data_IF_625072248702
#
_entry.id   IF_625072248702
#
_cell.length_a   1.000
_cell.length_b   1.000
_cell.length_c   1.000
_cell.angle_alpha   90.00
_cell.angle_beta   90.00
_cell.angle_gamma   90.00
#
_symmetry.space_group_name_H-M   'P 1'
#
loop_
_entity.id
_entity.type
_entity.pdbx_description
1 polymer ?
#
# COMPACT_ATOMS: atom_id res chain seq x y z
N UNK A 1 5.68 -4.95 -21.09
CA UNK A 1 5.78 -4.19 -21.69
C UNK A 1 5.49 -2.78 -21.36
N UNK A 2 5.93 -2.19 -20.29
CA UNK A 2 5.70 -0.83 -20.21
C UNK A 2 6.00 0.42 -20.90
N UNK A 3 5.11 0.60 -22.00
CA UNK A 3 5.49 1.82 -22.70
C UNK A 3 5.07 3.39 -21.95
N UNK A 4 6.08 3.85 -21.33
CA UNK A 4 6.19 5.10 -20.68
C UNK A 4 6.21 6.22 -21.99
N UNK A 5 4.85 6.62 -22.38
CA UNK A 5 5.54 7.50 -22.61
C UNK A 5 5.49 8.96 -21.93
N UNK A 6 6.96 9.02 -21.87
CA UNK A 6 7.52 10.72 -21.42
C UNK A 6 6.71 11.72 -22.52
N UNK A 7 5.90 12.22 -22.08
CA UNK A 7 5.22 13.50 -22.31
C UNK A 7 6.40 14.87 -21.84
N UNK A 8 6.96 15.49 -22.40
CA UNK A 8 8.07 16.24 -21.83
C UNK A 8 7.56 18.08 -21.47
N UNK A 9 6.56 17.66 -20.54
CA UNK A 9 5.72 19.14 -19.87
C UNK A 9 5.49 18.71 -18.28
N UNK A 10 6.44 18.26 -17.81
CA UNK A 10 5.99 17.77 -16.51
C UNK A 10 6.31 18.85 -15.08
N UNK A 11 6.24 19.64 -14.81
CA UNK A 11 6.11 20.41 -13.85
C UNK A 11 5.96 20.11 -12.30
N UNK A 12 5.72 18.49 -12.89
CA UNK A 12 5.51 17.71 -11.31
C UNK A 12 6.92 16.71 -11.29
N UNK A 13 7.43 16.59 -9.89
CA UNK A 13 8.40 15.72 -9.45
C UNK A 13 8.02 14.07 -8.36
N UNK A 14 8.73 13.46 -8.80
CA UNK A 14 8.50 11.73 -8.10
C UNK A 14 9.32 11.23 -7.21
N UNK A 15 8.77 11.05 -5.69
CA UNK A 15 9.96 10.92 -4.60
C UNK A 15 9.77 9.72 -4.02
N UNK A 16 10.05 8.60 -4.16
CA UNK A 16 9.64 6.89 -3.78
C UNK A 16 10.67 6.43 -2.68
N UNK A 17 10.74 5.69 -1.82
CA UNK A 17 11.00 4.91 -0.74
C UNK A 17 10.49 3.44 -0.78
N UNK A 18 11.45 2.39 -0.47
CA UNK A 18 11.22 1.38 -0.64
C UNK A 18 12.33 0.13 0.71
N UNK A 19 12.22 -0.59 1.01
CA UNK A 19 12.57 -1.52 1.99
C UNK A 19 13.61 -2.46 1.54
N UNK A 20 13.14 -2.63 -0.31
CA UNK A 20 13.75 -3.21 -1.16
C UNK A 20 15.09 -2.52 -1.91
N UNK A 21 16.36 -2.86 -1.44
CA UNK A 21 17.73 -2.51 -1.49
C UNK A 21 18.37 -1.96 -2.79
N UNK A 22 17.89 -3.45 -3.60
CA UNK A 22 17.88 -3.97 -4.86
C UNK A 22 16.88 -2.81 -6.19
N UNK A 23 16.19 -2.79 -5.21
CA UNK A 23 15.32 -2.78 -6.34
C UNK A 23 15.25 -0.88 -6.48
N UNK A 24 15.81 -0.42 -5.33
CA UNK A 24 15.77 1.04 -5.28
C UNK A 24 17.15 1.59 -5.83
N UNK A 25 18.49 0.75 -5.91
CA UNK A 25 19.71 0.80 -6.53
C UNK A 25 19.36 0.66 -7.82
N UNK A 26 18.47 -0.18 -8.28
CA UNK A 26 17.87 -0.12 -9.86
C UNK A 26 16.71 1.16 -10.30
N UNK A 27 16.55 1.63 -9.85
CA UNK A 27 15.80 2.57 -9.77
C UNK A 27 16.50 3.74 -10.19
N UNK A 28 17.38 4.28 -8.73
CA UNK A 28 17.89 5.23 -8.90
C UNK A 28 19.32 5.22 -10.03
N UNK A 29 19.72 4.71 -10.66
CA UNK A 29 20.48 3.96 -12.04
C UNK A 29 20.16 4.38 -13.05
N UNK A 30 19.11 3.83 -13.24
CA UNK A 30 18.03 3.65 -14.42
C UNK A 30 17.41 5.33 -14.59
N UNK A 31 16.55 5.87 -13.47
CA UNK A 31 16.40 7.11 -13.40
C UNK A 31 17.28 8.41 -13.32
N UNK A 32 18.47 8.43 -13.11
CA UNK A 32 19.52 9.05 -13.15
C UNK A 32 19.53 9.76 -13.91
N UNK A 33 19.43 9.95 -15.51
CA UNK A 33 19.04 11.19 -16.68
C UNK A 33 17.77 11.86 -15.90
N UNK A 34 17.22 11.78 -15.08
CA UNK A 34 15.88 12.32 -14.93
C UNK A 34 15.45 13.34 -13.26
N UNK A 35 15.82 14.44 -13.26
CA UNK A 35 16.12 15.07 -11.66
C UNK A 35 15.08 15.03 -11.30
N UNK A 36 14.58 15.19 -11.48
CA UNK A 36 12.75 14.81 -10.92
C UNK A 36 12.15 13.51 -10.71
N UNK A 37 12.79 12.93 -10.61
CA UNK A 37 12.79 11.29 -9.96
C UNK A 37 13.42 10.75 -8.72
N UNK A 38 13.51 10.56 -7.69
CA UNK A 38 14.05 10.19 -6.23
C UNK A 38 13.60 9.37 -5.88
N UNK A 39 14.57 8.56 -5.45
CA UNK A 39 14.77 7.08 -4.84
C UNK A 39 15.41 7.06 -3.98
N UNK A 40 14.96 6.26 -2.44
CA UNK A 40 15.69 6.02 -1.49
C UNK A 40 15.45 4.77 -0.87
N UNK A 41 16.74 4.27 -0.47
CA UNK A 41 16.16 3.06 0.27
C UNK A 41 15.82 3.66 1.83
N UNK A 42 14.97 2.68 2.66
CA UNK A 42 14.71 2.50 3.93
C UNK A 42 14.56 1.67 4.68
N UNK A 43 15.46 1.20 5.82
CA UNK A 43 16.11 0.37 6.74
C UNK A 43 14.43 -0.07 7.53
N UNK A 44 13.20 0.02 7.08
CA UNK A 44 12.20 -0.63 7.68
C UNK A 44 12.06 -2.11 8.07
N UNK A 45 11.59 -2.52 9.21
CA UNK A 45 11.75 -3.87 9.76
C UNK A 45 10.42 -4.10 9.04
N UNK A 46 10.54 -5.53 8.27
CA UNK A 46 9.64 -6.69 7.76
C UNK A 46 9.78 -7.76 8.03
N UNK A 47 9.01 -8.68 8.81
CA UNK A 47 9.75 -10.26 8.29
C UNK A 47 9.96 -10.72 7.60
N UNK A 48 9.27 -10.47 6.48
CA UNK A 48 9.21 -11.45 5.42
C UNK A 48 10.15 -10.52 4.67
N UNK A 49 9.88 -9.27 4.06
CA UNK A 49 11.40 -8.67 3.25
C UNK A 49 12.20 -7.92 3.24
N UNK A 50 12.79 -7.56 5.02
CA UNK A 50 13.36 -7.06 5.44
C UNK A 50 13.92 -7.16 7.02
N UNK A 51 14.23 -8.63 7.06
CA UNK A 51 14.06 -8.81 8.84
C UNK A 51 14.76 -8.35 9.13
N UNK A 52 16.24 -8.32 9.15
CA UNK A 52 17.10 -7.02 9.42
C UNK A 52 17.11 -5.96 9.47
N UNK A 53 15.82 -4.96 9.27
CA UNK A 53 15.36 -3.87 8.89
C UNK A 53 15.68 -2.85 10.92
N UNK A 54 16.33 -1.77 10.86
CA UNK A 54 16.21 -1.25 12.12
C UNK A 54 15.38 -0.62 12.77
N UNK A 55 14.29 -0.04 11.66
CA UNK A 55 13.62 0.97 12.08
C UNK A 55 12.21 0.25 11.82
N UNK A 56 11.32 0.17 13.21
CA UNK A 56 9.75 -0.47 13.20
C UNK A 56 8.96 0.60 12.10
N UNK A 57 7.91 -0.55 11.52
CA UNK A 57 7.04 -0.07 10.71
C UNK A 57 6.15 0.90 11.42
N UNK A 58 5.94 0.35 12.72
CA UNK A 58 4.60 1.28 13.23
C UNK A 58 4.96 3.00 14.20
N UNK A 59 6.24 2.87 13.76
CA UNK A 59 7.71 4.30 14.37
C UNK A 59 8.11 4.92 13.38
N UNK A 60 8.08 4.54 11.95
CA UNK A 60 8.44 4.93 10.87
C UNK A 60 7.72 6.13 10.45
N UNK A 61 8.67 7.54 10.20
CA UNK A 61 8.20 8.54 9.59
C UNK A 61 8.98 8.96 8.46
N UNK A 62 7.57 9.15 7.36
CA UNK A 62 8.38 9.13 5.96
C UNK A 62 8.88 10.13 6.08
N UNK A 63 10.24 9.87 4.74
CA UNK A 63 11.08 11.13 4.78
C UNK A 63 11.02 12.52 3.84
N UNK A 64 9.65 12.76 4.15
CA UNK A 64 9.28 13.81 3.55
C UNK A 64 8.60 14.87 4.62
N UNK A 65 8.61 16.05 4.26
CA UNK A 65 7.86 16.99 4.56
C UNK A 65 6.29 16.65 5.12
N UNK A 66 5.56 17.39 5.94
CA UNK A 66 4.06 17.58 6.19
C UNK A 66 3.42 18.47 4.73
N UNK A 67 2.43 18.16 3.96
CA UNK A 67 1.95 18.58 3.05
C UNK A 67 2.44 19.28 2.32
N UNK A 68 3.30 17.97 1.43
CA UNK A 68 4.25 18.45 0.88
C UNK A 68 3.88 17.54 -0.78
N UNK A 69 3.25 16.57 -0.66
CA UNK A 69 2.48 16.03 -1.91
C UNK A 69 1.18 16.16 -2.49
N UNK A 70 0.85 15.86 -3.72
CA UNK A 70 -0.89 16.37 -4.23
C UNK A 70 -1.28 14.91 -4.18
N UNK A 71 -0.47 13.88 -5.01
CA UNK A 71 -0.73 12.54 -4.82
C UNK A 71 -0.07 11.70 -4.33
N UNK A 72 0.23 10.64 -3.26
CA UNK A 72 0.88 9.51 -2.87
C UNK A 72 0.22 8.24 -3.15
N UNK A 73 0.97 7.17 -3.79
CA UNK A 73 0.44 6.03 -4.20
C UNK A 73 1.33 4.62 -3.03
N UNK A 74 0.75 3.69 -2.54
CA UNK A 74 1.50 2.63 -1.94
C UNK A 74 0.71 1.12 -2.72
N UNK A 75 1.64 0.35 -3.68
CA UNK A 75 0.86 -0.69 -4.48
C UNK A 75 1.70 -1.80 -3.64
N UNK A 76 0.83 -2.91 -3.79
CA UNK A 76 1.30 -4.03 -2.57
C UNK A 76 2.34 -3.81 -1.53
N UNK A 77 2.21 -2.75 -0.40
CA UNK A 77 2.38 -2.49 0.76
C UNK A 77 1.71 -3.24 1.85
N UNK A 78 0.39 -2.53 1.60
CA UNK A 78 -0.43 -2.86 2.80
C UNK A 78 -0.84 -4.19 2.97
N UNK A 79 -0.47 -5.10 2.06
CA UNK A 79 -0.97 -6.92 1.63
C UNK A 79 0.09 -7.21 2.46
N UNK A 80 1.33 -6.49 2.70
CA UNK A 80 2.30 -7.08 3.93
C UNK A 80 2.70 -6.36 5.22
N UNK A 81 1.53 -5.74 5.88
CA UNK A 81 1.90 -4.82 6.74
C UNK A 81 0.93 -5.26 8.15
N UNK A 82 0.99 -5.57 8.86
CA UNK A 82 0.24 -5.59 10.37
C UNK A 82 -0.89 -4.56 10.44
N UNK A 83 -1.93 -4.60 11.48
CA UNK A 83 -2.99 -3.60 11.80
C UNK A 83 -2.03 -2.50 11.89
N UNK A 84 -1.26 -2.29 13.06
CA UNK A 84 -0.60 -1.26 13.71
C UNK A 84 0.36 -0.15 12.88
N UNK A 85 0.96 -1.04 12.01
CA UNK A 85 1.58 -0.79 10.78
C UNK A 85 1.18 -0.02 9.39
N UNK A 86 -0.68 -0.55 9.50
CA UNK A 86 -1.19 -0.33 8.51
C UNK A 86 -1.72 1.22 9.22
N UNK A 87 -2.20 1.28 9.90
CA UNK A 87 -2.49 2.42 11.01
C UNK A 87 -1.43 3.79 10.76
N UNK A 88 -0.29 3.18 11.23
CA UNK A 88 1.06 4.27 11.01
C UNK A 88 0.80 4.89 9.50
N UNK A 89 1.01 3.83 8.82
CA UNK A 89 1.22 4.49 7.15
C UNK A 89 0.23 5.46 6.63
N UNK A 90 -0.96 5.22 7.04
CA UNK A 90 -2.26 6.15 6.70
C UNK A 90 -2.36 7.20 7.33
N UNK A 91 -1.81 7.40 8.64
CA UNK A 91 -1.80 8.80 9.21
C UNK A 91 -0.05 9.44 8.16
N UNK A 92 0.66 8.61 8.24
CA UNK A 92 2.20 9.25 7.31
C UNK A 92 2.02 9.66 6.06
N UNK A 93 0.81 8.89 5.71
CA UNK A 93 0.34 8.88 4.24
C UNK A 93 -0.74 10.92 3.91
N UNK A 94 -1.14 10.70 5.02
CA UNK A 94 -2.13 11.61 5.69
C UNK A 94 -1.13 13.02 5.76
N UNK A 95 -0.12 13.23 6.61
CA UNK A 95 0.23 14.04 7.00
C UNK A 95 1.21 14.69 5.66
N UNK A 96 1.69 13.67 4.83
CA UNK A 96 2.35 14.02 3.68
C UNK A 96 1.42 14.89 2.68
N UNK A 97 0.37 14.10 2.44
CA UNK A 97 -0.63 15.03 1.62
C UNK A 97 -0.60 16.23 1.81
N UNK A 98 -1.08 17.38 0.59
CA UNK A 98 -1.70 18.71 0.95
C UNK A 98 -3.07 18.15 1.15
N UNK A 99 -3.85 19.73 1.42
CA UNK A 99 -5.46 19.39 2.03
C UNK A 99 -5.68 19.26 0.93
N UNK A 100 -6.49 17.87 0.30
CA UNK A 100 -7.61 17.95 -0.85
C UNK A 100 -6.76 17.27 -1.35
N UNK A 101 -5.65 16.61 -1.38
CA UNK A 101 -4.76 15.85 -1.78
C UNK A 101 -5.05 14.35 -1.73
N UNK A 102 -4.52 13.41 -2.55
CA UNK A 102 -5.38 12.06 -2.66
C UNK A 102 -3.97 10.81 -2.66
N UNK A 103 -4.67 9.84 -2.25
CA UNK A 103 -3.60 8.80 -2.91
C UNK A 103 -4.45 7.58 -3.50
N UNK A 104 -3.28 6.39 -4.01
CA UNK A 104 -4.07 5.18 -4.09
C UNK A 104 -3.61 4.20 -3.39
N UNK A 105 -4.05 3.41 -3.05
CA UNK A 105 -3.44 2.29 -2.03
C UNK A 105 -4.05 0.54 -2.62
N UNK A 106 -3.54 -0.34 -2.70
CA UNK A 106 -3.64 -1.40 -3.18
C UNK A 106 -3.49 -2.19 -2.06
N UNK A 107 -4.49 -2.83 -1.71
CA UNK A 107 -4.81 -4.13 -0.63
C UNK A 107 -5.60 -5.33 -0.72
N UNK A 108 -5.51 -6.29 0.06
CA UNK A 108 -7.04 -7.33 0.36
C UNK A 108 -7.46 -7.14 1.20
N UNK A 109 -9.04 -7.17 0.77
CA UNK A 109 -9.99 -6.58 1.37
C UNK A 109 -10.56 -7.61 1.69
N UNK A 110 -10.94 -8.52 2.76
CA UNK A 110 -11.65 -9.06 3.19
C UNK A 110 -13.60 -8.49 3.64
N UNK A 111 -14.24 -9.13 2.56
CA UNK A 111 -15.97 -9.15 2.79
C UNK A 111 -16.15 -10.39 3.04
N UNK A 112 -17.36 -10.20 2.99
CA UNK A 112 -18.48 -12.41 3.14
C UNK A 112 -18.17 -12.60 1.83
N UNK A 113 -18.34 -12.31 0.72
CA UNK A 113 -18.15 -12.46 -1.07
C UNK A 113 -16.69 -12.67 -1.21
N UNK A 114 -15.50 -12.22 -0.49
CA UNK A 114 -14.47 -12.92 -0.30
C UNK A 114 -14.20 -14.09 0.26
N UNK A 115 -14.22 -13.87 1.44
CA UNK A 115 -14.85 -15.50 2.36
C UNK A 115 -15.51 -16.63 1.98
N UNK A 116 -16.61 -15.63 1.21
CA UNK A 116 -17.21 -17.56 0.44
C UNK A 116 -16.25 -17.85 -0.82
N UNK A 117 -15.92 -16.68 -1.50
CA UNK A 117 -15.05 -17.26 -2.82
C UNK A 117 -13.26 -18.09 -1.77
N UNK A 118 -12.90 -17.67 -1.18
CA UNK A 118 -12.06 -18.56 -0.47
C UNK A 118 -12.02 -19.55 0.30
N UNK A 119 -13.56 -20.16 0.71
CA UNK A 119 -14.16 -21.37 1.36
C UNK A 119 -14.37 -21.95 0.08
N UNK A 120 -14.89 -21.90 -1.17
CA UNK A 120 -15.10 -22.95 -1.94
C UNK A 120 -13.77 -22.79 -3.01
N UNK A 121 -12.67 -22.75 -2.69
CA UNK A 121 -11.51 -22.33 -3.49
C UNK A 121 -10.78 -21.93 -4.54
N UNK A 122 -11.89 -20.65 -4.40
CA UNK A 122 -11.71 -19.74 -5.89
C UNK A 122 -10.30 -19.15 -5.95
N UNK A 123 -10.11 -18.72 -4.73
CA UNK A 123 -9.01 -17.73 -4.11
C UNK A 123 -7.31 -18.47 -4.62
N UNK A 124 -6.62 -17.34 -5.18
CA UNK A 124 -5.39 -18.22 -5.24
C UNK A 124 -4.35 -17.92 -3.83
N UNK A 125 -5.08 -17.22 -3.52
CA UNK A 125 -4.59 -17.09 -1.79
C UNK A 125 -5.24 -17.99 -0.95
N UNK A 126 -4.60 -18.64 -0.15
CA UNK A 126 -5.66 -19.62 1.17
C UNK A 126 -5.05 -19.08 2.21
N UNK A 127 -6.05 -17.73 2.50
CA UNK A 127 -6.41 -16.85 3.86
C UNK A 127 -7.01 -17.70 4.95
N UNK A 128 -6.57 -17.38 5.48
CA UNK A 128 -7.68 -18.03 6.87
C UNK A 128 -7.30 -17.13 8.17
N UNK A 129 -8.42 -17.16 9.31
CA UNK A 129 -8.70 -15.80 10.04
C UNK A 129 -7.84 -17.12 11.43
N UNK A 130 -6.95 -15.92 11.83
CA UNK A 130 -6.27 -16.33 13.02
C UNK A 130 -5.99 -15.61 13.75
N UNK A 131 -6.61 -15.35 14.83
CA UNK A 131 -7.13 -14.29 16.28
C UNK A 131 -8.03 -13.22 15.35
N UNK A 132 -7.23 -12.14 15.57
CA UNK A 132 -7.67 -10.57 15.07
C UNK A 132 -7.41 -10.58 13.09
N UNK A 133 -6.39 -11.49 12.95
CA UNK A 133 -5.63 -11.33 11.67
C UNK A 133 -6.26 -12.14 10.41
N UNK A 134 -6.45 -11.89 9.56
CA UNK A 134 -6.75 -12.93 8.44
C UNK A 134 -5.72 -13.15 7.24
N UNK A 135 -5.11 -13.86 7.52
CA UNK A 135 -2.94 -14.20 7.14
C UNK A 135 -3.05 -15.24 5.59
N UNK A 136 -1.95 -15.33 5.27
CA UNK A 136 -2.06 -16.82 4.15
C UNK A 136 -1.14 -17.82 5.71
N UNK A 137 -0.17 -17.22 5.71
CA UNK A 137 0.55 -17.76 7.05
C UNK A 137 0.72 -17.13 8.33
N UNK A 138 -0.13 -18.21 9.56
CA UNK A 138 -0.05 -17.29 10.86
C UNK A 138 1.26 -17.53 11.46
N UNK A 139 2.61 -17.84 10.86
CA UNK A 139 3.84 -17.89 11.20
C UNK A 139 4.81 -16.54 10.79
N UNK A 140 4.16 -16.34 9.91
CA UNK A 140 4.92 -14.90 8.67
C UNK A 140 3.10 -14.13 8.11
N UNK A 141 2.81 -13.35 8.99
CA UNK A 141 1.81 -12.99 8.66
C UNK A 141 1.61 -11.75 7.85
N UNK A 142 3.10 -11.61 7.22
CA UNK A 142 3.51 -10.45 6.59
C UNK A 142 4.19 -11.21 5.21
N UNK A 143 3.45 -12.39 5.01
CA UNK A 143 3.80 -13.00 3.47
C UNK A 143 2.62 -12.21 3.24
N UNK A 144 1.43 -12.08 3.66
CA UNK A 144 -0.12 -11.74 2.97
C UNK A 144 -0.73 -11.85 4.00
N UNK A 145 -1.00 -10.36 4.11
CA UNK A 145 -2.53 -10.41 5.06
C UNK A 145 -3.67 -9.70 4.00
N UNK A 146 -5.07 -9.77 4.56
CA UNK A 146 -6.01 -9.43 4.38
C UNK A 146 -6.72 -8.54 5.35
N UNK A 147 -7.52 -6.66 4.98
CA UNK A 147 -8.03 -6.06 6.30
C UNK A 147 -9.24 -6.54 5.79
N UNK A 148 -10.06 -6.73 6.97
CA UNK A 148 -11.48 -6.61 7.55
C UNK A 148 -12.34 -5.17 6.24
N UNK A 149 -13.32 -5.84 5.96
CA UNK A 149 -13.61 -4.47 5.05
C UNK A 149 -14.50 -3.21 6.21
N UNK A 150 -15.03 -4.28 7.46
CA UNK A 150 -15.55 -3.58 8.91
C UNK A 150 -14.95 -2.72 9.45
N UNK A 151 -13.35 -2.95 9.41
CA UNK A 151 -12.45 -2.12 10.06
C UNK A 151 -11.47 -0.94 8.90
N UNK A 152 -11.99 -0.82 7.87
CA UNK A 152 -11.44 0.01 6.98
C UNK A 152 -11.86 1.54 6.97
N UNK A 153 -13.21 1.90 7.57
CA UNK A 153 -13.49 3.33 7.65
C UNK A 153 -13.10 3.62 8.98
N UNK A 154 -12.65 2.71 9.98
CA UNK A 154 -12.13 3.17 11.60
C UNK A 154 -10.84 3.23 11.16
N UNK A 155 -10.00 2.59 10.05
CA UNK A 155 -8.64 3.29 9.98
C UNK A 155 -8.65 4.65 8.88
N UNK A 156 -9.57 4.34 8.03
CA UNK A 156 -9.19 5.41 7.16
C UNK A 156 -9.62 6.70 8.23
N UNK A 157 -10.76 7.05 9.09
CA UNK A 157 -11.34 8.31 9.50
C UNK A 157 -10.66 8.26 11.15
N UNK A 158 -9.59 7.22 11.40
CA UNK A 158 -8.47 7.82 12.56
C UNK A 158 -7.46 8.22 11.93
N UNK A 159 -7.00 8.28 10.99
CA UNK A 159 -5.70 8.91 9.53
C UNK A 159 -6.41 10.13 9.66
N UNK A 160 -7.79 10.62 9.24
CA UNK A 160 -7.90 11.93 8.28
C UNK A 160 -7.93 11.80 7.24
N UNK A 161 -8.38 10.48 6.47
CA UNK A 161 -8.27 10.12 5.03
C UNK A 161 -10.35 9.53 4.95
N UNK A 162 -10.80 9.67 3.63
CA UNK A 162 -12.11 9.01 3.35
C UNK A 162 -11.71 8.29 1.64
N UNK A 163 -12.66 7.22 1.56
CA UNK A 163 -12.86 6.77 0.38
C UNK A 163 -12.90 7.85 -0.74
N UNK A 164 -12.34 8.28 -1.91
CA UNK A 164 -12.56 8.58 -2.70
C UNK A 164 -13.53 8.41 -4.17
N UNK A 165 -14.03 8.20 -3.90
CA UNK A 165 -15.25 6.54 -4.51
C UNK A 165 -15.37 5.69 -3.94
N UNK A 166 -15.96 4.57 -4.87
CA UNK A 166 -16.13 2.71 -4.80
C UNK A 166 -14.68 2.14 -4.72
N UNK A 167 -15.13 1.24 -3.39
CA UNK A 167 -13.64 0.14 -3.90
C UNK A 167 -13.66 -0.40 -5.02
N UNK A 168 -12.30 -0.67 -6.05
CA UNK A 168 -12.44 -1.27 -7.48
C UNK A 168 -12.16 -2.60 -6.94
N UNK A 169 -13.15 -3.53 -6.78
CA UNK A 169 -12.35 -4.95 -6.13
C UNK A 169 -11.38 -5.88 -7.22
N UNK A 170 -10.59 -6.40 -6.75
CA UNK A 170 -9.39 -6.91 -7.25
C UNK A 170 -10.08 -8.66 -7.31
N UNK A 171 -9.25 -9.27 -8.38
CA UNK A 171 -9.32 -10.79 -8.59
C UNK A 171 -9.18 -11.75 -7.25
N UNK A 172 -8.00 -11.48 -6.55
CA UNK A 172 -7.22 -12.36 -5.83
C UNK A 172 -8.17 -13.56 -4.95
N UNK A 173 -8.78 -12.79 -4.91
CA UNK A 173 -10.08 -14.48 -4.37
C UNK A 173 -10.84 -14.80 -5.54
N UNK A 174 -10.25 -14.77 -6.40
CA UNK A 174 -11.72 -15.71 -7.59
C UNK A 174 -12.82 -15.34 -8.00
N UNK A 175 -13.09 -13.43 -7.66
CA UNK A 175 -13.78 -12.61 -8.69
C UNK A 175 -13.23 -12.56 -10.07
N UNK A 176 -14.35 -12.07 -10.87
CA UNK A 176 -13.49 -12.05 -12.62
C UNK A 176 -12.28 -10.71 -12.14
N UNK A 177 -11.55 -10.51 -13.14
CA UNK A 177 -10.74 -9.54 -12.98
C UNK A 177 -11.44 -8.21 -14.35
N UNK A 178 -11.67 -7.08 -13.51
CA UNK A 178 -11.53 -6.27 -14.50
C UNK A 178 -10.94 -5.08 -14.87
N UNK A 179 -10.17 -4.98 -12.66
CA UNK A 179 -8.96 -3.93 -13.33
C UNK A 179 -7.86 -4.08 -12.34
N UNK A 180 -7.48 -4.94 -11.58
CA UNK A 180 -6.10 -5.41 -11.15
C UNK A 180 -6.59 -6.81 -10.33
N UNK A 181 -5.23 -7.24 -9.83
CA UNK A 181 -5.18 -8.31 -8.81
C UNK A 181 -6.00 -7.86 -7.97
N UNK A 182 -4.89 -6.96 -7.13
CA UNK A 182 -5.53 -6.07 -5.59
C UNK A 182 -6.56 -5.54 -5.45
N UNK A 183 -7.33 -5.32 -4.84
CA UNK A 183 -8.28 -4.49 -4.26
C UNK A 183 -7.57 -2.85 -4.45
N UNK A 184 -8.04 -2.00 -4.72
CA UNK A 184 -7.78 -0.28 -4.93
C UNK A 184 -8.52 0.37 -4.30
N UNK A 185 -7.93 0.92 -3.46
CA UNK A 185 -8.67 2.09 -2.60
C UNK A 185 -7.94 3.65 -2.61
N UNK A 186 -8.73 4.31 -3.31
CA UNK A 186 -8.89 5.96 -4.04
C UNK A 186 -9.58 6.66 -2.52
N UNK A 187 -7.91 7.27 -1.99
CA UNK A 187 -8.40 8.21 -0.77
C UNK A 187 -7.59 9.34 -0.89
N UNK A 188 -8.81 10.05 -0.20
CA UNK A 188 -8.34 11.67 0.03
C UNK A 188 -8.70 12.14 1.33
N UNK A 189 -7.33 13.27 1.48
CA UNK A 189 -7.10 13.91 2.68
C UNK A 189 -8.26 15.00 2.94
N UNK A 190 -8.85 14.78 3.85
CA UNK A 190 -9.92 15.57 4.91
C UNK A 190 -9.34 16.64 4.89
N UNK A 191 -10.26 18.14 5.08
CA UNK A 191 -10.12 19.33 5.49
C UNK A 191 -9.51 19.49 6.86
#
# INVERSE_FOLDING_TARGET
HTHTHTHTHTAGSYDGFDIDKNGVAWCQKHYAPYSHFSFQYVDVFNKYYNPKGQIKSTEFRFPYPDNSFDFAFATSVFTHMLPDEIANYLNEIQRVLKVGGTALVTAFIWNDEAAELVAAGKSTIAFATHGDLIVKDKNIPEDAIAIRHSDLDNYLSAAGLTLDGPIRWGSWCGRPEEHSYQDLLHLKKLD
#
